data_IF_193180095237
#
_entry.id   IF_193180095237
#
_cell.length_a   1.000
_cell.length_b   1.000
_cell.length_c   1.000
_cell.angle_alpha   90.00
_cell.angle_beta   90.00
_cell.angle_gamma   90.00
#
_symmetry.space_group_name_H-M   'P 1'
#
loop_
_entity.id
_entity.type
_entity.pdbx_description
1 polymer ?
#
# COMPACT_ATOMS: atom_id res chain seq x y z
N UNK A 1 12.35 -13.81 -17.00
CA UNK A 1 12.20 -12.38 -16.59
C UNK A 1 12.80 -12.36 -15.39
N UNK A 2 13.89 -11.28 -15.28
CA UNK A 2 14.17 -10.92 -14.15
C UNK A 2 13.60 -10.75 -12.81
N UNK A 3 13.42 -11.36 -12.01
CA UNK A 3 12.46 -11.08 -11.08
C UNK A 3 12.99 -9.20 -10.27
N UNK A 4 10.72 -8.71 -9.97
CA UNK A 4 10.90 -7.25 -9.07
C UNK A 4 12.01 -6.94 -8.70
N UNK A 5 12.48 -8.08 -7.57
CA UNK A 5 13.22 -8.40 -6.60
C UNK A 5 14.81 -8.20 -6.89
N UNK A 6 15.26 -8.04 -8.32
CA UNK A 6 16.62 -7.94 -8.72
C UNK A 6 16.74 -6.66 -9.37
N UNK A 7 15.44 -5.64 -9.74
CA UNK A 7 15.16 -4.32 -9.59
C UNK A 7 15.33 -3.36 -8.50
N UNK A 8 15.03 -3.44 -7.66
CA UNK A 8 14.65 -2.26 -6.18
C UNK A 8 16.24 -2.71 -5.47
N UNK A 9 16.65 -1.31 -5.10
CA UNK A 9 17.89 -0.79 -4.68
C UNK A 9 17.78 -1.64 -2.99
N UNK A 10 16.80 -1.71 -2.34
CA UNK A 10 16.53 -2.22 -0.82
C UNK A 10 15.34 -3.26 -0.97
N UNK A 11 15.55 -4.12 -0.20
CA UNK A 11 14.32 -5.08 -0.06
C UNK A 11 14.66 -5.40 1.44
N UNK A 12 13.66 -5.38 2.13
CA UNK A 12 13.51 -6.39 3.56
C UNK A 12 12.50 -7.39 3.07
N UNK A 13 12.41 -8.91 3.24
CA UNK A 13 11.39 -9.88 3.31
C UNK A 13 10.91 -10.45 4.80
N UNK A 14 10.09 -10.35 5.70
CA UNK A 14 9.64 -11.03 6.53
C UNK A 14 8.51 -12.18 6.78
N UNK A 15 9.25 -12.69 7.52
CA UNK A 15 8.39 -14.31 6.85
C UNK A 15 7.15 -13.93 8.38
N UNK A 16 5.74 -13.59 8.16
CA UNK A 16 5.08 -13.30 8.98
C UNK A 16 4.09 -14.41 9.80
N UNK A 17 4.68 -16.01 8.99
CA UNK A 17 4.34 -17.25 9.51
C UNK A 17 5.59 -16.97 10.92
N UNK A 18 6.65 -17.08 10.39
CA UNK A 18 7.52 -17.39 11.76
C UNK A 18 7.55 -16.12 12.88
N UNK A 19 7.23 -15.12 12.66
CA UNK A 19 7.11 -13.65 13.41
C UNK A 19 5.91 -13.97 14.23
N UNK A 20 5.00 -14.11 14.10
CA UNK A 20 3.54 -13.85 13.90
C UNK A 20 3.29 -12.29 12.50
N UNK A 21 1.82 -12.79 12.23
CA UNK A 21 2.01 -11.36 11.28
C UNK A 21 1.63 -9.77 11.83
N UNK A 22 1.14 -9.76 13.18
CA UNK A 22 1.12 -8.63 13.86
C UNK A 22 2.27 -7.54 13.69
N UNK A 23 3.42 -8.51 14.10
CA UNK A 23 5.12 -8.35 14.94
C UNK A 23 5.85 -8.15 13.13
N UNK A 24 5.67 -8.62 12.17
CA UNK A 24 6.34 -8.46 10.72
C UNK A 24 5.88 -7.31 10.28
N UNK A 25 4.69 -6.88 10.13
CA UNK A 25 4.20 -5.42 9.80
C UNK A 25 4.40 -4.59 10.56
N UNK A 26 5.19 -4.63 11.92
CA UNK A 26 5.35 -4.13 13.08
C UNK A 26 7.20 -3.31 12.33
N UNK A 27 7.53 -4.83 12.12
CA UNK A 27 8.93 -4.96 11.79
C UNK A 27 9.11 -4.09 10.28
N UNK A 28 8.30 -4.64 9.88
CA UNK A 28 8.21 -3.98 8.08
C UNK A 28 8.32 -2.33 8.24
N UNK A 29 7.09 -1.85 8.99
CA UNK A 29 6.77 -0.21 9.51
C UNK A 29 8.60 0.40 9.92
N UNK A 30 8.75 -0.19 10.94
CA UNK A 30 10.29 0.05 11.36
C UNK A 30 11.09 0.55 10.46
N UNK A 31 11.27 -0.60 9.28
CA UNK A 31 12.82 -0.79 8.98
C UNK A 31 11.95 0.61 7.84
N UNK A 32 11.24 0.55 7.15
CA UNK A 32 10.67 1.88 6.22
C UNK A 32 10.75 2.89 6.84
N UNK A 33 10.33 3.74 8.55
CA UNK A 33 10.92 4.56 8.93
C UNK A 33 11.68 5.07 9.13
N UNK A 34 13.18 3.97 9.34
CA UNK A 34 14.30 3.90 9.23
C UNK A 34 15.02 4.18 7.64
N UNK A 35 14.45 3.61 6.84
CA UNK A 35 15.01 4.31 5.51
C UNK A 35 14.30 5.67 5.13
N UNK A 36 13.35 5.84 5.77
CA UNK A 36 12.84 7.50 5.53
C UNK A 36 13.48 8.58 5.61
N UNK A 37 14.21 8.01 7.02
CA UNK A 37 14.78 9.18 7.93
C UNK A 37 16.34 8.88 7.67
N UNK A 38 16.80 8.37 6.82
CA UNK A 38 18.37 8.04 6.42
C UNK A 38 19.08 7.91 5.24
N UNK A 39 17.79 7.54 4.28
CA UNK A 39 18.12 7.65 2.50
C UNK A 39 16.88 8.34 2.20
N UNK A 40 16.76 8.82 0.55
CA UNK A 40 16.17 9.52 -0.28
C UNK A 40 15.67 8.46 -1.50
N UNK A 41 14.89 7.80 -0.95
CA UNK A 41 13.97 7.09 -2.46
C UNK A 41 12.87 7.79 -2.73
N UNK A 42 12.93 7.54 -4.32
CA UNK A 42 12.44 8.01 -5.24
C UNK A 42 10.56 7.23 -4.41
N UNK A 43 10.62 5.50 -4.59
CA UNK A 43 9.38 5.05 -3.97
C UNK A 43 9.53 4.08 -2.93
N UNK A 44 8.49 3.96 -2.45
CA UNK A 44 8.66 3.05 -1.10
C UNK A 44 7.12 2.19 -1.59
N UNK A 45 8.03 0.48 -1.15
CA UNK A 45 6.24 0.01 -0.80
C UNK A 45 6.48 -0.88 0.06
N UNK A 46 4.81 -0.80 1.45
CA UNK A 46 5.48 -1.52 2.58
C UNK A 46 4.00 -2.25 2.19
N UNK A 47 4.22 -3.85 2.73
CA UNK A 47 3.37 -4.55 2.85
C UNK A 47 2.52 -4.35 3.85
N UNK A 48 1.45 -4.78 4.57
CA UNK A 48 0.68 -4.83 5.85
C UNK A 48 0.21 -5.75 5.60
N UNK A 49 0.39 -7.67 6.23
CA UNK A 49 -0.36 -8.39 6.11
C UNK A 49 -1.14 -8.92 7.00
N UNK A 50 -1.32 -8.21 8.46
CA UNK A 50 -1.61 -9.22 9.71
C UNK A 50 -3.33 -9.09 9.40
N UNK A 51 -4.07 -8.04 8.84
CA UNK A 51 -5.04 -7.74 8.59
C UNK A 51 -6.22 -8.92 7.88
N UNK A 52 -5.60 -9.58 7.07
CA UNK A 52 -5.75 -10.78 5.96
C UNK A 52 -5.60 -11.91 6.59
N UNK A 53 -4.39 -12.11 7.39
CA UNK A 53 -4.30 -13.77 8.04
C UNK A 53 -4.88 -13.78 9.02
N UNK A 54 -5.34 -12.73 10.07
CA UNK A 54 -6.26 -12.51 11.07
C UNK A 54 -7.86 -13.18 10.34
N UNK A 55 -7.84 -12.82 9.52
CA UNK A 55 -9.57 -12.55 9.17
C UNK A 55 -9.07 -13.99 8.67
N UNK A 56 -8.48 -14.84 8.23
CA UNK A 56 -8.05 -16.13 7.27
C UNK A 56 -8.19 -17.07 9.02
N UNK A 57 -7.31 -16.85 10.11
CA UNK A 57 -7.27 -17.67 11.14
C UNK A 57 -8.84 -17.44 12.11
N UNK A 58 -9.29 -16.56 11.71
CA UNK A 58 -10.42 -16.38 12.79
C UNK A 58 -11.91 -16.70 11.94
N UNK A 59 -11.92 -16.73 10.80
CA UNK A 59 -12.43 -16.79 9.32
C UNK A 59 -13.85 -16.39 9.73
N UNK A 60 -13.23 -15.05 10.09
CA UNK A 60 -14.75 -13.82 10.46
C UNK A 60 -13.79 -12.53 10.28
N UNK A 61 -14.79 -11.46 10.02
CA UNK A 61 -14.54 -10.07 10.22
C UNK A 61 -14.81 -8.96 11.38
N UNK A 62 -15.02 -10.06 12.26
CA UNK A 62 -15.11 -9.37 13.74
C UNK A 62 -14.23 -8.69 14.71
N UNK A 63 -13.93 -9.00 15.69
CA UNK A 63 -13.78 -8.14 16.67
C UNK A 63 -11.60 -8.15 16.43
N UNK A 64 -11.65 -9.53 16.44
CA UNK A 64 -10.26 -9.57 16.15
C UNK A 64 -9.51 -9.06 14.96
N UNK A 65 -10.73 -9.44 13.53
CA UNK A 65 -9.64 -8.34 11.84
C UNK A 65 -9.94 -6.57 12.42
N UNK A 66 -10.86 -6.51 12.85
CA UNK A 66 -11.25 -4.63 13.21
C UNK A 66 -9.60 -4.10 14.20
N UNK A 67 -9.44 -5.32 14.95
CA UNK A 67 -8.18 -4.93 15.42
C UNK A 67 -7.02 -4.53 14.77
N UNK A 68 -7.00 -5.36 14.02
CA UNK A 68 -5.85 -5.87 12.92
C UNK A 68 -5.91 -4.69 11.99
N UNK A 69 -6.94 -4.39 11.64
CA UNK A 69 -7.19 -3.30 10.70
C UNK A 69 -7.14 -1.83 11.31
N UNK A 70 -7.26 -1.91 12.67
CA UNK A 70 -7.12 -0.25 13.34
C UNK A 70 -5.12 0.09 13.74
N UNK A 71 -4.64 -1.39 13.90
CA UNK A 71 -3.50 -1.80 13.57
C UNK A 71 -2.47 -1.16 12.71
N UNK A 72 -3.47 -1.73 11.71
CA UNK A 72 -2.36 -1.22 10.16
C UNK A 72 -2.76 0.22 9.71
N UNK A 73 -3.89 0.48 10.31
CA UNK A 73 -3.93 2.42 10.34
C UNK A 73 -2.94 3.14 11.58
N UNK A 74 -2.99 2.63 12.55
CA UNK A 74 -1.73 3.54 13.43
C UNK A 74 -0.30 3.06 12.22
N UNK A 75 0.19 1.74 12.01
CA UNK A 75 1.07 1.61 11.00
C UNK A 75 0.94 2.81 9.69
N UNK A 76 0.46 3.03 8.86
CA UNK A 76 0.02 3.88 8.13
C UNK A 76 0.37 5.17 8.56
N UNK A 77 -0.35 5.86 10.26
CA UNK A 77 -0.45 6.68 10.44
C UNK A 77 1.59 6.75 10.37
N UNK A 78 2.23 6.25 11.39
CA UNK A 78 3.92 6.20 11.25
C UNK A 78 4.51 6.27 10.16
N UNK A 79 3.95 5.71 9.16
CA UNK A 79 4.64 5.84 7.93
C UNK A 79 4.86 7.93 7.34
N UNK A 80 3.25 8.06 7.39
CA UNK A 80 2.89 9.25 6.89
C UNK A 80 3.78 10.44 7.96
N UNK A 81 3.97 10.10 9.54
CA UNK A 81 4.91 11.27 10.23
C UNK A 81 5.89 10.89 9.76
N UNK A 82 6.90 9.62 9.60
CA UNK A 82 7.87 9.88 8.82
C UNK A 82 8.27 10.36 8.25
N UNK A 83 7.56 10.15 6.76
CA UNK A 83 7.77 10.96 5.76
C UNK A 83 7.49 12.75 5.98
N UNK A 84 6.22 13.32 7.10
CA UNK A 84 6.57 14.38 7.19
C UNK A 84 7.85 14.90 8.22
N UNK A 85 8.70 13.87 8.62
CA UNK A 85 9.79 14.53 9.67
C UNK A 85 10.26 14.24 8.66
N UNK A 86 11.09 14.12 7.58
CA UNK A 86 11.98 14.50 6.50
C UNK A 86 12.70 15.85 6.71
N UNK A 87 14.11 15.95 6.89
CA UNK A 87 14.37 17.45 6.73
C UNK A 87 14.54 18.14 5.48
N UNK A 88 13.69 17.46 4.28
CA UNK A 88 13.67 17.68 3.00
C UNK A 88 12.16 17.76 2.73
N UNK A 89 11.17 16.96 3.60
CA UNK A 89 9.61 17.28 3.18
C UNK A 89 8.93 18.73 2.65
N UNK A 90 9.18 19.90 2.94
CA UNK A 90 9.04 20.84 2.30
C UNK A 90 9.35 21.19 1.01
N UNK A 91 10.45 20.51 0.27
CA UNK A 91 11.01 20.84 -1.04
C UNK A 91 10.43 19.48 -1.56
N UNK A 92 10.23 18.43 -1.25
CA UNK A 92 9.25 17.15 -1.88
C UNK A 92 8.00 17.47 -2.19
N UNK A 93 7.94 16.60 -2.66
CA UNK A 93 6.49 16.09 -3.39
C UNK A 93 5.75 15.10 -3.49
N UNK A 94 5.59 14.45 -2.16
CA UNK A 94 4.96 13.03 -1.69
C UNK A 94 3.54 12.70 -1.97
N UNK A 95 3.40 11.22 -3.03
CA UNK A 95 2.19 10.67 -3.10
C UNK A 95 2.22 9.99 -2.35
N UNK A 96 1.45 9.67 -1.47
CA UNK A 96 0.75 8.06 -0.96
C UNK A 96 -0.35 7.85 -0.88
N UNK A 97 -0.14 6.88 -1.07
CA UNK A 97 -1.29 5.84 -1.94
C UNK A 97 -1.24 4.53 -1.04
N UNK A 98 -2.80 4.34 -0.46
CA UNK A 98 -3.06 3.25 0.28
C UNK A 98 -4.54 2.34 -0.37
N UNK A 99 -3.97 1.13 -0.19
CA UNK A 99 -5.53 0.10 -1.12
C UNK A 99 -5.11 -1.10 -0.14
N UNK A 100 -6.04 -1.89 -0.61
CA UNK A 100 -6.10 -3.42 -0.26
C UNK A 100 -5.87 -4.05 -2.42
N UNK A 101 -5.35 -5.06 -1.77
CA UNK A 101 -5.39 -5.81 -3.30
C UNK A 101 -6.82 -6.68 -3.31
N UNK A 102 -7.32 -6.80 -2.48
CA UNK A 102 -9.18 -7.29 -2.55
C UNK A 102 -9.84 -7.14 -1.37
N UNK A 103 -10.85 -7.33 -1.54
CA UNK A 103 -12.38 -7.21 -0.63
C UNK A 103 -11.95 -8.54 0.13
N UNK A 104 -13.60 -9.22 1.25
CA UNK A 104 -13.25 -10.15 1.50
C UNK A 104 -15.25 -10.38 2.08
N UNK A 105 -15.19 -11.28 2.13
CA UNK A 105 -16.78 -12.35 2.60
C UNK A 105 -16.44 -11.86 4.50
N UNK A 106 -17.97 -12.28 4.89
CA UNK A 106 -17.99 -12.00 5.62
C UNK A 106 -17.61 -13.27 6.88
N UNK A 107 -17.21 -14.22 6.21
CA UNK A 107 -16.51 -15.35 6.81
C UNK A 107 -14.98 -15.70 6.95
N UNK A 108 -14.52 -14.20 6.17
CA UNK A 108 -13.23 -13.84 6.11
C UNK A 108 -12.69 -14.41 4.90
N UNK A 109 -13.17 -15.31 4.08
CA UNK A 109 -12.95 -15.66 2.92
C UNK A 109 -12.59 -14.41 1.66
N UNK A 110 -11.46 -15.07 0.75
CA UNK A 110 -11.71 -14.19 -0.71
C UNK A 110 -11.24 -15.21 -1.90
N UNK A 111 -10.58 -14.76 -2.54
CA UNK A 111 -10.89 -15.38 -4.15
C UNK A 111 -11.62 -15.86 -4.85
N UNK A 112 -12.88 -15.42 -4.53
CA UNK A 112 -13.80 -15.43 -5.37
C UNK A 112 -14.19 -14.67 -6.03
N UNK A 113 -15.49 -14.05 -7.05
CA UNK A 113 -15.78 -13.04 -7.94
C UNK A 113 -16.84 -12.47 -7.14
N UNK A 114 -17.69 -12.75 -5.64
CA UNK A 114 -18.46 -11.37 -5.27
C UNK A 114 -17.91 -10.19 -5.15
N UNK A 115 -19.12 -9.58 -5.07
CA UNK A 115 -18.64 -7.73 -4.76
C UNK A 115 -17.70 -7.19 -3.95
N UNK A 116 -18.19 -8.36 -2.35
CA UNK A 116 -17.24 -8.29 -1.66
C UNK A 116 -16.00 -8.19 -1.45
N UNK A 117 -15.84 -9.61 -2.53
CA UNK A 117 -14.10 -9.98 -2.45
C UNK A 117 -13.77 -9.09 -3.70
N UNK A 118 -14.62 -8.24 -4.47
CA UNK A 118 -13.73 -7.43 -5.82
C UNK A 118 -13.62 -6.26 -5.07
N UNK A 119 -14.51 -5.85 -3.70
CA UNK A 119 -13.94 -3.92 -3.56
C UNK A 119 -13.02 -3.82 -2.51
N UNK A 120 -12.50 -3.19 -3.39
CA UNK A 120 -11.30 -2.53 -2.78
C UNK A 120 -11.66 -1.36 -1.85
N UNK A 121 -10.68 -0.61 -1.29
CA UNK A 121 -10.31 0.97 -0.99
C UNK A 121 -8.87 1.09 -2.02
N UNK A 122 -8.86 2.52 -2.24
CA UNK A 122 -7.88 3.27 -3.18
C UNK A 122 -8.16 4.66 -2.29
N UNK A 123 -7.03 5.41 -1.47
CA UNK A 123 -6.59 6.84 -0.79
C UNK A 123 -5.38 7.11 -1.34
N UNK A 124 -5.52 8.35 -2.11
CA UNK A 124 -4.06 9.12 -2.89
C UNK A 124 -4.17 10.37 -2.03
N UNK A 125 -3.27 10.74 -1.55
CA UNK A 125 -2.59 12.13 -0.59
C UNK A 125 -1.58 12.54 -1.13
N UNK A 126 -1.32 13.67 -0.88
CA UNK A 126 0.11 14.42 -1.29
C UNK A 126 -0.21 16.16 -2.20
N UNK A 127 0.45 16.46 -2.31
CA UNK A 127 0.34 18.08 -2.72
C UNK A 127 0.15 17.43 -4.08
N UNK A 128 0.34 16.87 -5.12
CA UNK A 128 -0.38 16.85 -6.50
C UNK A 128 -1.87 16.00 -6.00
N UNK A 129 -2.30 15.15 -5.30
CA UNK A 129 -3.60 14.56 -5.13
C UNK A 129 -4.54 15.94 -5.53
N UNK A 130 -5.52 15.08 -5.83
CA UNK A 130 -7.15 15.62 -6.27
C UNK A 130 -7.89 15.37 -4.97
N UNK A 131 -8.74 16.38 -4.23
CA UNK A 131 -9.56 16.82 -3.20
C UNK A 131 -10.74 15.99 -3.67
N UNK A 132 -11.14 14.83 -3.10
CA UNK A 132 -12.55 14.32 -2.54
C UNK A 132 -12.91 13.30 -3.47
N UNK A 133 -14.09 12.45 -3.68
CA UNK A 133 -14.37 11.28 -4.77
C UNK A 133 -13.35 11.38 -5.75
N UNK A 134 -13.27 10.32 -6.04
CA UNK A 134 -12.65 9.97 -7.57
C UNK A 134 -13.92 9.81 -8.50
N UNK A 135 -13.93 10.45 -9.57
CA UNK A 135 -15.26 10.87 -10.21
C UNK A 135 -15.24 9.97 -11.11
N UNK A 136 -14.30 8.23 -11.10
CA UNK A 136 -14.75 7.05 -11.65
C UNK A 136 -14.40 6.32 -10.84
N UNK A 137 -14.95 4.81 -11.24
CA UNK A 137 -13.82 3.46 -10.54
C UNK A 137 -12.77 3.34 -10.81
N UNK A 138 -12.13 2.75 -9.54
CA UNK A 138 -10.81 3.16 -9.72
C UNK A 138 -10.35 1.43 -9.59
N UNK A 139 -8.86 0.97 -10.18
CA UNK A 139 -8.63 -0.28 -9.74
C UNK A 139 -7.50 -0.62 -9.25
N UNK A 140 -6.87 -2.05 -8.84
CA UNK A 140 -5.99 -2.08 -7.95
C UNK A 140 -4.55 -1.90 -9.02
N UNK A 141 -4.86 -2.33 -10.47
CA UNK A 141 -4.14 -1.59 -11.33
C UNK A 141 -3.56 -0.48 -11.85
N UNK A 142 -4.19 0.68 -10.87
CA UNK A 142 -4.08 1.96 -11.19
C UNK A 142 -3.22 2.46 -10.38
N UNK A 143 -2.85 1.83 -9.13
CA UNK A 143 -1.59 1.53 -8.48
C UNK A 143 -0.28 2.25 -8.91
N UNK A 144 0.26 1.37 -9.69
CA UNK A 144 1.29 1.31 -10.05
C UNK A 144 1.30 2.50 -11.17
N UNK A 145 0.62 2.52 -11.90
CA UNK A 145 0.66 3.25 -13.46
C UNK A 145 0.38 5.12 -12.56
N UNK A 146 -0.25 5.06 -11.80
CA UNK A 146 -0.52 6.58 -10.55
C UNK A 146 0.77 6.55 -10.22
N UNK A 147 1.74 5.69 -9.75
CA UNK A 147 2.76 6.03 -9.10
C UNK A 147 4.05 6.42 -10.30
N UNK A 148 3.95 6.10 -11.06
CA UNK A 148 4.98 6.05 -12.30
C UNK A 148 4.34 7.35 -13.00
N UNK A 149 3.27 8.07 -12.95
CA UNK A 149 3.43 9.59 -13.74
C UNK A 149 3.40 10.15 -13.01
N UNK A 150 3.02 9.28 -11.23
CA UNK A 150 3.65 10.48 -10.38
C UNK A 150 4.99 11.13 -10.28
N UNK A 151 6.23 10.28 -10.47
CA UNK A 151 7.62 10.40 -10.87
C UNK A 151 8.27 10.77 -11.75
N UNK A 152 7.04 11.07 -12.89
CA UNK A 152 7.85 11.59 -13.96
C UNK A 152 7.72 10.68 -15.29
N UNK A 153 7.55 9.55 -15.28
CA UNK A 153 7.64 8.34 -16.24
C UNK A 153 6.73 8.20 -16.59
N UNK A 154 7.49 8.69 -18.33
CA UNK A 154 6.49 8.42 -19.20
C UNK A 154 5.94 6.86 -19.61
N UNK A 155 5.04 6.59 -19.68
CA UNK A 155 3.94 5.11 -19.71
C UNK A 155 4.22 4.42 -20.97
N UNK A 156 5.23 3.57 -21.25
CA UNK A 156 5.14 3.40 -23.06
C UNK A 156 4.22 2.35 -23.12
N UNK A 157 3.42 2.37 -24.17
CA UNK A 157 2.32 1.76 -24.93
C UNK A 157 3.15 0.70 -25.05
N UNK A 158 4.23 0.02 -25.37
CA UNK A 158 4.75 -1.41 -25.44
C UNK A 158 4.72 -1.80 -24.28
N UNK A 159 4.26 -1.40 -22.77
CA UNK A 159 4.58 -2.09 -21.74
C UNK A 159 3.16 -3.07 -21.34
N UNK A 160 1.99 -2.08 -22.27
CA UNK A 160 -0.01 -3.23 -22.12
C UNK A 160 0.37 -2.71 -21.44
N UNK A 161 0.23 -1.68 -20.09
CA UNK A 161 -0.26 -1.90 -19.12
C UNK A 161 -2.25 -1.85 -18.81
N UNK A 162 -2.56 -2.50 -17.98
CA UNK A 162 -4.35 -2.22 -17.81
C UNK A 162 -4.68 -1.03 -17.26
N UNK A 163 -3.60 -0.04 -16.33
CA UNK A 163 -4.21 1.04 -15.22
C UNK A 163 -3.98 2.18 -16.26
N UNK A 164 -4.42 3.13 -15.53
CA UNK A 164 -4.49 4.40 -15.86
C UNK A 164 -4.56 5.41 -14.48
N UNK A 165 -3.22 6.53 -14.55
CA UNK A 165 -3.66 7.57 -13.46
C UNK A 165 -4.72 7.77 -12.64
N UNK A 166 -4.73 7.74 -11.65
CA UNK A 166 -6.45 8.45 -10.82
C UNK A 166 -5.83 9.10 -9.43
N UNK A 167 -6.68 9.71 -9.20
CA UNK A 167 -6.55 10.61 -7.74
C UNK A 167 -5.46 11.52 -7.88
N UNK A 168 -4.58 12.08 -9.03
CA UNK A 168 -3.92 13.04 -9.48
C UNK A 168 -4.06 14.36 -10.43
N UNK A 169 -3.65 15.46 -10.28
CA UNK A 169 -3.88 16.65 -11.00
C UNK A 169 -3.07 16.49 -12.28
#
# INVERSE_FOLDING_TARGET
MPTVSAAVDVRHVLDGYELGWAEADSRSVELATEHLATADPDALFVYLGNPDETSHQHRSIGAEYREAVALADRHVGQLVAAVRARATYDTENWLIISSTDHGRTSNGGHGGDSDEERTIYLLVSGPSAKRGPLSEPAFIVDVSVTALVHLGISIDPSWQLDGKPVGIR
#
